data_IF_056201999796
#
_entry.id   IF_056201999796
#
_cell.length_a   1.000
_cell.length_b   1.000
_cell.length_c   1.000
_cell.angle_alpha   90.00
_cell.angle_beta   90.00
_cell.angle_gamma   90.00
#
_symmetry.space_group_name_H-M   'P 1'
#
loop_
_entity.id
_entity.type
_entity.pdbx_description
1 polymer ?
#
# COMPACT_ATOMS: atom_id res chain seq x y z
N UNK A 1 -8.90 39.70 16.60
CA UNK A 1 -8.89 38.49 16.74
C UNK A 1 -8.83 37.61 15.62
N UNK A 2 -7.70 37.56 15.06
CA UNK A 2 -7.72 36.07 14.05
C UNK A 2 -6.93 35.23 14.12
N UNK A 3 -7.82 34.29 13.77
CA UNK A 3 -7.95 32.86 14.14
C UNK A 3 -6.86 31.99 13.24
N UNK A 4 -5.74 32.20 13.80
CA UNK A 4 -4.70 31.59 13.61
C UNK A 4 -4.99 30.04 13.21
N UNK A 5 -5.37 29.51 11.78
CA UNK A 5 -5.49 28.32 11.15
C UNK A 5 -4.41 27.68 11.38
N UNK A 6 -4.89 26.54 12.81
CA UNK A 6 -3.76 25.24 13.02
C UNK A 6 -3.78 24.67 11.99
N UNK A 7 -2.40 24.80 11.12
CA UNK A 7 -2.67 23.76 10.31
C UNK A 7 -1.99 22.54 10.99
N UNK A 8 -2.80 20.98 10.41
CA UNK A 8 -2.58 20.15 11.12
C UNK A 8 -1.26 19.79 11.16
N UNK A 9 -0.85 19.35 11.77
CA UNK A 9 0.91 19.14 12.43
C UNK A 9 1.85 17.83 10.96
N UNK A 10 2.17 18.66 10.34
CA UNK A 10 2.77 17.50 9.38
C UNK A 10 3.68 16.46 9.90
N UNK A 11 3.61 15.38 9.76
CA UNK A 11 4.80 14.34 10.06
C UNK A 11 5.69 14.27 9.23
N UNK A 12 6.62 14.75 9.24
CA UNK A 12 7.97 15.73 8.34
C UNK A 12 8.97 14.17 8.45
N UNK A 13 8.80 13.46 9.32
CA UNK A 13 9.34 12.40 9.15
C UNK A 13 8.99 10.85 7.96
N UNK A 14 7.29 11.08 8.55
CA UNK A 14 6.46 10.37 7.65
C UNK A 14 6.90 10.61 6.36
N UNK A 15 6.82 11.94 5.72
CA UNK A 15 6.56 12.59 4.29
C UNK A 15 8.81 12.22 3.88
N UNK A 16 9.33 12.64 4.95
CA UNK A 16 10.87 11.89 4.53
C UNK A 16 10.71 10.16 4.14
N UNK A 17 10.41 10.05 5.01
CA UNK A 17 10.15 8.46 4.62
C UNK A 17 9.58 8.02 3.45
N UNK A 18 7.98 8.43 3.48
CA UNK A 18 7.88 7.98 1.63
C UNK A 18 8.64 8.44 0.69
N UNK A 19 9.43 9.58 0.91
CA UNK A 19 10.15 10.17 -0.26
C UNK A 19 11.51 9.27 -0.13
N UNK A 20 12.03 8.79 0.29
CA UNK A 20 12.95 7.80 0.57
C UNK A 20 12.44 6.71 -0.11
N UNK A 21 11.13 5.92 0.22
CA UNK A 21 10.70 4.98 0.19
C UNK A 21 10.65 4.87 -1.58
N UNK A 22 9.95 5.98 -2.12
CA UNK A 22 9.50 6.33 -3.30
C UNK A 22 10.88 6.25 -4.20
N UNK A 23 12.15 6.65 -3.91
CA UNK A 23 12.93 6.38 -4.61
C UNK A 23 13.50 5.12 -4.57
N UNK A 24 13.52 4.17 -3.48
CA UNK A 24 13.79 3.01 -3.73
C UNK A 24 13.13 2.40 -4.54
N UNK A 25 12.33 2.61 -4.98
CA UNK A 25 10.81 1.67 -5.63
C UNK A 25 11.61 1.84 -6.51
N UNK A 26 11.07 3.54 -7.34
CA UNK A 26 11.59 3.97 -8.56
C UNK A 26 13.16 3.16 -8.93
N UNK A 27 13.99 3.23 -8.57
CA UNK A 27 15.08 2.46 -8.32
C UNK A 27 15.37 0.96 -8.77
N UNK A 28 14.71 0.27 -7.83
CA UNK A 28 14.30 -0.99 -8.09
C UNK A 28 13.92 -1.50 -9.34
N UNK A 29 13.02 -0.78 -9.95
CA UNK A 29 12.40 -1.16 -11.17
C UNK A 29 13.24 -0.70 -12.14
N UNK A 30 14.02 0.59 -12.11
CA UNK A 30 15.42 0.96 -13.01
C UNK A 30 16.44 -0.62 -12.48
N UNK A 31 16.61 -1.10 -11.92
CA UNK A 31 17.69 -1.78 -11.64
C UNK A 31 16.78 -3.27 -12.14
N UNK A 32 15.85 -3.47 -12.12
CA UNK A 32 15.21 -4.69 -12.66
C UNK A 32 14.71 -4.96 -14.23
N UNK A 33 14.87 -3.83 -14.95
CA UNK A 33 14.03 -3.48 -15.87
C UNK A 33 14.83 -2.95 -17.09
N UNK A 34 15.04 -3.74 -18.56
CA UNK A 34 15.20 -3.14 -19.56
C UNK A 34 17.22 -3.21 -19.64
N UNK A 35 17.21 -2.92 -21.18
CA UNK A 35 18.91 -2.88 -21.52
C UNK A 35 19.88 -1.98 -20.93
N UNK A 36 19.43 -0.82 -19.94
CA UNK A 36 20.25 0.10 -19.33
C UNK A 36 20.50 -0.61 -18.31
N UNK A 37 19.20 -1.52 -17.19
CA UNK A 37 20.44 -2.35 -16.33
C UNK A 37 21.40 -3.16 -16.72
N UNK A 38 20.98 -3.72 -17.44
CA UNK A 38 22.16 -4.67 -17.79
C UNK A 38 23.49 -4.01 -18.05
N UNK A 39 23.55 -2.77 -18.40
CA UNK A 39 24.52 -2.33 -19.09
C UNK A 39 25.14 -1.07 -17.46
N UNK A 40 24.13 -0.83 -16.64
CA UNK A 40 24.17 -0.25 -14.96
C UNK A 40 25.08 -1.61 -14.28
N UNK A 41 24.49 -2.98 -14.12
CA UNK A 41 24.70 -3.50 -13.53
C UNK A 41 26.32 -3.83 -14.04
N UNK A 42 26.89 -3.84 -15.36
CA UNK A 42 28.65 -3.93 -15.70
C UNK A 42 29.42 -3.16 -14.74
N UNK A 43 28.92 -1.66 -14.33
CA UNK A 43 29.55 -0.76 -13.78
C UNK A 43 29.95 -0.77 -12.28
N UNK A 44 28.23 -1.58 -11.70
CA UNK A 44 27.82 -1.54 -10.23
C UNK A 44 27.24 -2.78 -9.80
N UNK A 45 28.00 -4.22 -10.17
CA UNK A 45 26.79 -5.19 -9.75
C UNK A 45 26.17 -5.08 -8.06
N UNK A 46 26.96 -5.10 -7.54
CA UNK A 46 26.72 -5.55 -6.50
C UNK A 46 25.85 -4.11 -5.40
N UNK A 47 25.39 -3.13 -6.61
CA UNK A 47 24.39 -2.20 -6.01
C UNK A 47 23.38 -2.41 -6.72
N UNK A 48 23.15 -2.67 -8.21
CA UNK A 48 21.98 -3.46 -8.72
C UNK A 48 21.39 -4.42 -8.43
N UNK A 49 22.13 -5.79 -8.15
CA UNK A 49 21.42 -6.80 -7.36
C UNK A 49 21.05 -6.25 -6.03
N UNK A 50 21.38 -5.38 -5.03
CA UNK A 50 20.76 -5.24 -4.11
C UNK A 50 19.40 -4.32 -4.34
N UNK A 51 20.05 -3.32 -5.29
CA UNK A 51 18.36 -2.67 -5.55
C UNK A 51 17.15 -3.42 -6.26
N UNK A 52 17.83 -4.93 -7.19
CA UNK A 52 16.67 -5.49 -7.16
C UNK A 52 16.25 -6.03 -6.48
N UNK A 53 17.25 -6.79 -5.47
CA UNK A 53 16.74 -7.93 -4.14
C UNK A 53 15.63 -7.51 -3.07
N UNK A 54 16.58 -6.72 -2.53
CA UNK A 54 16.62 -5.84 -1.35
C UNK A 54 15.30 -4.30 -1.22
N UNK A 55 15.43 -3.24 -2.71
CA UNK A 55 14.54 -2.34 -2.54
C UNK A 55 12.95 -2.43 -2.72
N UNK A 56 12.52 -3.93 -3.10
CA UNK A 56 11.12 -3.82 -2.79
C UNK A 56 10.56 -4.02 -1.25
N UNK A 57 11.49 -4.01 -0.67
CA UNK A 57 10.85 -4.12 0.73
C UNK A 57 9.97 -2.53 1.30
N UNK A 58 10.46 -1.42 0.40
CA UNK A 58 9.86 -0.22 0.53
C UNK A 58 8.36 -0.59 0.07
N UNK A 59 7.85 -1.43 -0.52
CA UNK A 59 6.58 -1.67 -0.47
C UNK A 59 5.93 -1.80 0.93
N UNK A 60 6.36 -2.61 1.53
CA UNK A 60 5.67 -2.91 3.35
C UNK A 60 5.90 -2.04 4.23
N UNK A 61 6.97 -0.78 3.64
CA UNK A 61 6.74 0.52 4.83
C UNK A 61 5.47 1.46 3.87
N UNK A 62 5.38 1.43 2.91
CA UNK A 62 4.10 2.61 2.45
C UNK A 62 2.71 2.03 2.91
N UNK A 63 2.87 0.55 2.67
CA UNK A 63 1.82 0.05 3.36
C UNK A 63 1.23 -0.15 4.97
N UNK A 64 2.40 -0.13 5.91
CA UNK A 64 2.10 0.43 7.05
C UNK A 64 2.09 1.92 7.15
N UNK A 65 2.84 2.78 6.94
CA UNK A 65 1.96 3.86 6.60
C UNK A 65 1.24 4.35 6.06
N UNK A 66 0.52 3.51 5.42
CA UNK A 66 -0.95 3.88 4.70
C UNK A 66 -1.93 3.12 5.54
N UNK A 67 -1.42 2.72 6.67
CA UNK A 67 -2.40 1.85 7.62
C UNK A 67 -2.44 2.38 8.52
N UNK A 68 -1.29 3.62 9.15
CA UNK A 68 -1.14 4.31 9.93
C UNK A 68 -2.12 5.53 9.62
N UNK A 69 -2.13 6.19 8.65
CA UNK A 69 -2.87 7.21 7.95
C UNK A 69 -4.05 7.14 7.92
N UNK A 70 -4.70 5.84 7.49
CA UNK A 70 -6.06 5.22 7.32
C UNK A 70 -6.69 5.18 8.72
N UNK A 71 -5.69 5.01 10.02
CA UNK A 71 -6.67 4.92 11.49
C UNK A 71 -6.55 6.43 12.10
N UNK A 72 -5.33 7.62 11.36
CA UNK A 72 -5.64 8.41 11.68
C UNK A 72 -6.85 9.49 11.65
N UNK A 73 -7.30 8.95 9.99
CA UNK A 73 -8.35 9.11 9.04
C UNK A 73 -9.52 9.06 9.89
N UNK A 74 -9.81 7.71 9.47
CA UNK A 74 -11.16 6.98 9.31
C UNK A 74 -11.34 6.31 11.33
N UNK A 75 -10.82 5.85 11.85
CA UNK A 75 -10.82 5.76 13.25
C UNK A 75 -9.99 6.35 14.51
N UNK A 76 -9.68 7.36 14.30
CA UNK A 76 -8.30 7.68 15.35
C UNK A 76 -8.50 6.86 16.96
N UNK A 77 -10.18 7.00 17.61
CA UNK A 77 -10.20 6.84 18.61
C UNK A 77 -10.62 4.92 18.36
N UNK A 78 -10.43 4.08 17.67
CA UNK A 78 -10.58 3.29 17.52
C UNK A 78 -12.15 3.02 16.78
N UNK A 79 -12.49 4.05 16.63
CA UNK A 79 -14.14 4.36 16.41
C UNK A 79 -14.41 4.48 14.85
N UNK A 80 -15.17 4.45 14.09
CA UNK A 80 -14.95 4.55 12.81
C UNK A 80 -15.93 6.05 12.74
N UNK A 81 -15.12 7.15 12.53
CA UNK A 81 -16.24 8.49 12.48
C UNK A 81 -16.52 8.71 11.58
N UNK A 82 -16.89 7.95 9.97
CA UNK A 82 -17.56 8.19 8.85
C UNK A 82 -18.94 8.03 9.30
N UNK A 83 -20.33 8.50 8.91
CA UNK A 83 -21.34 7.85 9.12
C UNK A 83 -21.72 6.94 7.69
N UNK A 84 -21.24 7.63 7.15
CA UNK A 84 -21.30 7.20 5.22
C UNK A 84 -20.10 6.80 4.91
N UNK A 85 -19.90 5.60 4.95
CA UNK A 85 -18.61 4.34 4.58
C UNK A 85 -18.59 4.24 2.88
N UNK A 86 -19.45 3.76 2.57
CA UNK A 86 -19.60 4.13 1.25
C UNK A 86 -19.12 5.63 0.28
N UNK A 87 -19.56 6.29 0.80
CA UNK A 87 -18.90 7.69 0.33
C UNK A 87 -17.24 8.32 0.46
N UNK A 88 -17.03 7.66 2.04
CA UNK A 88 -15.50 7.45 2.22
C UNK A 88 -14.59 6.46 1.33
N UNK A 89 -15.39 5.32 0.93
CA UNK A 89 -14.73 4.56 0.05
C UNK A 89 -14.81 5.30 -1.25
N UNK A 90 -15.92 6.26 -2.02
CA UNK A 90 -15.78 6.78 -3.01
C UNK A 90 -14.96 7.92 -3.40
N UNK A 91 -14.33 8.38 -2.11
CA UNK A 91 -13.47 9.64 -2.07
C UNK A 91 -12.29 8.94 -2.03
N UNK A 92 -11.68 8.02 -1.57
CA UNK A 92 -10.33 7.20 -1.32
C UNK A 92 -10.41 6.66 -3.25
N UNK A 93 -11.32 5.79 -3.44
CA UNK A 93 -11.07 5.90 -4.65
C UNK A 93 -10.56 6.95 -6.09
N UNK A 94 -11.51 7.95 -6.10
CA UNK A 94 -11.74 9.50 -6.60
C UNK A 94 -10.22 9.51 -6.43
N UNK A 95 -9.23 9.83 -5.07
CA UNK A 95 -8.01 10.44 -4.81
C UNK A 95 -6.53 9.30 -5.45
N UNK A 96 -7.46 8.08 -5.53
CA UNK A 96 -6.18 7.47 -6.19
C UNK A 96 -6.50 7.16 -7.92
N UNK A 97 -7.47 7.15 -8.61
CA UNK A 97 -8.00 6.33 -9.96
C UNK A 97 -7.53 7.90 -10.58
N UNK A 98 -7.80 8.70 -10.13
CA UNK A 98 -7.29 10.66 -10.77
C UNK A 98 -5.86 10.24 -11.36
N UNK A 99 -4.88 10.78 -10.36
CA UNK A 99 -3.43 10.85 -10.70
C UNK A 99 -2.75 9.05 -10.96
N UNK A 100 -3.45 7.80 -10.87
CA UNK A 100 -3.60 6.78 -11.48
C UNK A 100 -3.76 7.10 -13.06
N UNK A 101 -4.94 7.61 -13.38
CA UNK A 101 -4.86 7.67 -15.10
C UNK A 101 -3.62 8.59 -15.73
N UNK A 102 -3.78 9.30 -15.00
CA UNK A 102 -3.03 10.45 -15.55
C UNK A 102 -1.21 9.48 -15.76
N UNK A 103 -1.16 8.98 -14.50
CA UNK A 103 0.35 7.92 -14.44
C UNK A 103 0.18 6.77 -15.73
N UNK A 104 -1.20 6.07 -16.01
CA UNK A 104 -0.95 5.30 -16.90
C UNK A 104 -1.31 6.19 -18.41
N UNK A 105 -1.97 7.05 -18.78
CA UNK A 105 -1.79 7.82 -19.83
C UNK A 105 -0.54 8.47 -20.11
N UNK A 106 0.51 8.76 -19.35
CA UNK A 106 1.82 9.42 -19.57
C UNK A 106 2.67 7.86 -19.70
N UNK A 107 2.35 6.82 -19.47
CA UNK A 107 3.41 5.15 -19.33
C UNK A 107 2.68 4.84 -21.21
N UNK A 108 1.90 5.12 -21.31
CA UNK A 108 1.21 4.63 -22.61
C UNK A 108 1.77 5.90 -23.71
N UNK A 109 1.71 6.90 -23.70
CA UNK A 109 2.84 7.96 -24.35
C UNK A 109 3.48 7.74 -24.76
N UNK A 110 4.75 7.28 -23.12
CA UNK A 110 5.99 7.33 -23.12
C UNK A 110 6.14 6.11 -24.44
N UNK A 111 5.33 4.42 -23.99
CA UNK A 111 5.73 3.53 -24.65
C UNK A 111 5.97 3.82 -26.44
N UNK A 112 4.50 4.81 -26.56
CA UNK A 112 4.04 4.66 -27.86
C UNK A 112 5.46 5.64 -28.80
N UNK A 113 5.82 6.49 -28.40
CA UNK A 113 7.20 7.19 -28.27
C UNK A 113 8.39 6.51 -28.30
N UNK A 114 9.08 5.44 -27.84
CA UNK A 114 9.74 4.63 -27.52
C UNK A 114 10.02 3.63 -28.65
N UNK A 115 8.16 3.40 -28.91
CA UNK A 115 8.46 2.18 -30.16
C UNK A 115 8.72 2.79 -31.31
N UNK A 116 8.72 4.25 -31.73
CA UNK A 116 9.30 5.04 -32.67
C UNK A 116 10.82 5.05 -32.98
N UNK A 117 11.81 4.53 -31.61
CA UNK A 117 12.54 4.58 -31.76
C UNK A 117 13.44 3.41 -31.48
N UNK A 118 12.53 2.56 -31.48
CA UNK A 118 13.47 0.83 -30.70
C UNK A 118 12.07 0.29 -30.84
N UNK A 119 13.06 -1.31 -31.63
CA UNK A 119 11.66 -2.10 -31.14
C UNK A 119 12.45 -3.43 -30.01
N UNK A 120 11.79 -3.70 -28.96
CA UNK A 120 12.53 -4.11 -28.04
C UNK A 120 11.46 -4.67 -27.12
N UNK A 121 11.27 -6.05 -26.51
CA UNK A 121 10.34 -6.83 -26.00
C UNK A 121 9.48 -6.13 -24.41
N UNK A 122 10.74 -5.36 -24.17
CA UNK A 122 10.47 -4.47 -22.94
C UNK A 122 9.51 -3.63 -23.23
N UNK A 123 9.30 -2.99 -24.09
CA UNK A 123 8.48 -1.49 -24.70
C UNK A 123 6.84 -2.12 -24.78
N UNK A 124 6.00 -1.74 -23.75
CA UNK A 124 4.64 -2.43 -24.02
C UNK A 124 3.80 -2.28 -25.33
N UNK A 125 2.94 -3.47 -25.59
CA UNK A 125 2.18 -2.75 -26.59
C UNK A 125 0.95 -1.78 -26.61
N UNK A 126 0.62 -1.49 -27.55
CA UNK A 126 -0.96 -0.51 -27.50
C UNK A 126 -2.10 -1.35 -26.31
N UNK A 127 -2.58 -0.22 -25.65
CA UNK A 127 -3.49 -1.19 -24.72
C UNK A 127 -4.45 -1.27 -25.47
N UNK A 128 -5.47 -2.49 -24.71
CA UNK A 128 -6.63 -2.90 -25.26
C UNK A 128 -8.11 -1.55 -24.43
N UNK A 129 -8.71 -1.66 -24.78
CA UNK A 129 -9.66 -0.85 -24.29
C UNK A 129 -10.45 -1.44 -23.04
N UNK A 130 -10.51 -2.89 -22.87
CA UNK A 130 -11.20 -3.67 -21.78
C UNK A 130 -9.67 -3.67 -20.65
N UNK A 131 -8.28 -3.15 -21.14
CA UNK A 131 -7.59 -3.58 -20.44
C UNK A 131 -7.53 -2.22 -19.77
N UNK A 132 -7.59 -1.09 -20.44
CA UNK A 132 -7.85 0.48 -19.49
C UNK A 132 -8.35 0.66 -18.62
N UNK A 133 -10.16 -0.02 -19.24
CA UNK A 133 -11.25 0.00 -17.95
C UNK A 133 -10.65 -1.04 -16.86
N UNK A 134 -10.37 -1.82 -17.10
CA UNK A 134 -9.97 -3.00 -15.73
C UNK A 134 -8.89 -2.27 -15.19
N UNK A 135 -8.08 -1.18 -15.35
CA UNK A 135 -6.80 -0.36 -14.70
C UNK A 135 -7.55 0.66 -13.97
N UNK A 136 -8.84 1.21 -14.72
CA UNK A 136 -9.65 2.32 -14.22
C UNK A 136 -9.80 2.11 -12.93
N UNK A 137 -10.60 0.99 -13.33
CA UNK A 137 -11.59 0.29 -12.15
C UNK A 137 -11.24 -0.45 -11.07
N UNK A 138 -9.46 -0.61 -10.94
CA UNK A 138 -8.70 -1.11 -9.79
C UNK A 138 -8.63 -2.74 -10.22
N UNK A 139 -9.20 -3.37 -11.08
CA UNK A 139 -9.46 -5.04 -11.25
C UNK A 139 -8.76 -5.84 -11.81
N UNK A 140 -7.45 -5.09 -12.32
CA UNK A 140 -6.85 -6.32 -13.64
C UNK A 140 -6.02 -6.96 -12.91
N UNK A 141 -5.53 -6.65 -11.88
CA UNK A 141 -4.90 -8.29 -10.94
C UNK A 141 -6.03 -9.36 -10.86
N UNK A 142 -7.01 -8.78 -10.26
CA UNK A 142 -8.55 -9.77 -10.19
C UNK A 142 -9.08 -10.42 -11.26
N UNK A 143 -8.67 -9.92 -12.32
CA UNK A 143 -9.08 -10.56 -13.99
C UNK A 143 -8.06 -10.99 -14.48
N UNK A 144 -7.11 -11.02 -13.94
CA UNK A 144 -5.68 -12.02 -14.43
C UNK A 144 -5.57 -11.42 -15.79
N UNK A 145 -5.67 -9.69 -15.64
CA UNK A 145 -5.31 -8.63 -17.32
C UNK A 145 -3.44 -8.37 -17.11
N UNK A 146 -2.74 -8.47 -17.84
CA UNK A 146 -1.15 -7.77 -17.76
C UNK A 146 -1.35 -6.33 -17.57
N UNK A 147 -0.36 -6.17 -16.59
CA UNK A 147 -0.10 -4.64 -15.83
C UNK A 147 0.36 -3.66 -16.80
N UNK A 148 -0.14 -2.83 -16.98
CA UNK A 148 0.08 -1.66 -17.90
C UNK A 148 1.52 -0.71 -17.47
N UNK A 149 2.11 -0.89 -16.50
CA UNK A 149 2.78 -0.29 -16.12
C UNK A 149 3.03 -1.50 -14.87
N UNK A 150 4.77 -0.94 -14.36
CA UNK A 150 5.13 -1.90 -13.22
C UNK A 150 4.98 -0.61 -12.12
N UNK A 151 4.75 -1.41 -10.68
CA UNK A 151 3.88 -0.95 -10.04
C UNK A 151 2.29 -0.41 -9.98
N UNK A 152 1.60 -0.71 -10.68
CA UNK A 152 0.09 -0.42 -10.70
C UNK A 152 -0.79 -1.07 -9.97
N UNK A 153 -0.38 -2.35 -9.73
CA UNK A 153 -0.86 -3.43 -8.44
C UNK A 153 -1.24 -2.77 -6.98
N UNK A 154 0.00 -1.87 -6.73
CA UNK A 154 -0.14 -1.40 -5.29
C UNK A 154 -1.68 -0.14 -5.43
N UNK A 155 -1.64 0.56 -6.28
CA UNK A 155 -2.78 1.39 -6.02
C UNK A 155 -4.28 0.63 -6.06
N UNK A 156 -4.43 -1.14 -6.98
CA UNK A 156 -5.77 -1.51 -6.88
C UNK A 156 -5.42 -2.25 -4.83
N UNK A 157 -4.15 -2.71 -4.71
CA UNK A 157 -4.36 -3.17 -3.52
C UNK A 157 -3.81 -1.95 -1.95
N UNK A 158 -4.13 -0.71 -2.28
CA UNK A 158 -4.16 -0.06 -1.15
C UNK A 158 -5.77 0.55 -1.23
N UNK A 159 -6.37 0.77 -2.43
CA UNK A 159 -7.93 0.98 -2.03
C UNK A 159 -8.50 -0.64 -1.74
N UNK A 160 -7.91 -1.63 -2.36
CA UNK A 160 -8.68 -3.08 -1.13
C UNK A 160 -8.48 -2.62 0.40
N UNK A 161 -7.14 -2.52 0.59
CA UNK A 161 -6.98 -2.49 1.80
C UNK A 161 -7.68 -1.22 2.75
N UNK A 162 -7.70 0.17 2.29
CA UNK A 162 -8.71 0.67 2.80
C UNK A 162 -10.13 0.23 2.70
N UNK A 163 -10.41 -0.51 2.04
CA UNK A 163 -12.22 -0.86 1.83
C UNK A 163 -12.04 -2.09 3.12
N UNK A 164 -11.43 -3.24 3.13
CA UNK A 164 -11.21 -4.22 3.83
C UNK A 164 -11.19 -3.19 5.15
N UNK A 165 -10.27 -2.29 5.91
CA UNK A 165 -10.28 -1.69 7.01
C UNK A 165 -11.79 -0.75 7.56
N UNK A 166 -12.19 -0.31 6.51
CA UNK A 166 -13.92 0.52 6.07
C UNK A 166 -14.39 -0.79 6.57
N UNK A 167 -14.85 -1.59 6.21
CA UNK A 167 -15.29 -2.84 6.37
C UNK A 167 -15.37 -3.40 7.58
N UNK A 168 -14.29 -3.87 7.81
CA UNK A 168 -14.17 -4.32 9.35
C UNK A 168 -14.25 -3.13 10.53
N UNK A 169 -14.24 -2.00 10.18
CA UNK A 169 -14.59 -0.95 11.69
C UNK A 169 -16.37 -0.74 11.58
N UNK A 170 -16.22 -0.25 10.25
CA UNK A 170 -18.45 -0.56 10.21
C UNK A 170 -19.14 -2.15 10.82
N UNK A 171 -18.27 -3.00 10.65
CA UNK A 171 -18.76 -3.95 11.00
C UNK A 171 -18.91 -3.85 12.39
N UNK A 172 -17.32 -3.94 13.35
CA UNK A 172 -17.79 -3.54 14.89
C UNK A 172 -18.34 -2.43 15.22
N UNK A 173 -18.80 -1.29 14.64
CA UNK A 173 -19.49 -0.53 14.70
C UNK A 173 -21.74 -0.87 14.89
N UNK A 174 -21.64 -1.94 14.54
CA UNK A 174 -23.10 -2.77 14.81
C UNK A 174 -22.97 -3.55 15.75
N UNK A 175 -22.19 -3.19 16.84
CA UNK A 175 -22.04 -3.85 18.29
C UNK A 175 -22.11 -2.79 19.16
N UNK A 176 -22.99 -3.22 20.52
CA UNK A 176 -22.88 -2.29 21.38
C UNK A 176 -22.13 -1.44 21.85
N UNK A 177 -22.49 0.05 22.03
CA UNK A 177 -21.05 0.99 22.56
C UNK A 177 -19.90 0.38 23.06
N UNK A 178 -20.35 -0.16 24.35
CA UNK A 178 -19.17 -0.38 25.06
C UNK A 178 -17.71 -1.16 24.76
N UNK A 179 -18.50 -2.13 23.37
CA UNK A 179 -17.72 -3.31 22.81
C UNK A 179 -17.13 -2.89 21.61
N UNK A 180 -17.71 -1.73 20.52
CA UNK A 180 -17.10 -1.48 19.46
C UNK A 180 -15.83 -1.03 19.28
N UNK A 181 -15.00 -0.19 20.54
CA UNK A 181 -13.62 -0.36 20.28
C UNK A 181 -12.87 -1.64 20.75
N UNK A 182 -13.49 -2.38 21.33
CA UNK A 182 -12.23 -3.36 21.55
C UNK A 182 -12.42 -4.52 20.70
N UNK A 183 -13.70 -4.88 19.71
CA UNK A 183 -14.23 -5.73 19.07
C UNK A 183 -13.66 -5.15 17.74
N UNK A 184 -13.48 -4.29 17.60
CA UNK A 184 -12.81 -2.79 16.05
C UNK A 184 -11.41 -3.57 16.20
N UNK A 185 -10.51 -3.55 17.16
CA UNK A 185 -9.46 -3.74 17.49
C UNK A 185 -8.96 -5.08 17.51
N UNK A 186 -9.85 -5.90 17.61
CA UNK A 186 -9.34 -6.95 18.21
C UNK A 186 -9.52 -7.72 16.46
N UNK A 187 -10.49 -7.50 15.57
CA UNK A 187 -10.91 -7.69 14.43
C UNK A 187 -9.72 -7.11 13.50
N UNK A 188 -9.27 -6.40 13.62
CA UNK A 188 -8.17 -5.67 13.02
C UNK A 188 -6.84 -6.61 13.20
N UNK A 189 -6.41 -6.79 14.37
CA UNK A 189 -5.56 -7.57 14.99
C UNK A 189 -5.52 -8.95 14.37
N UNK A 190 -6.29 -9.60 14.54
CA UNK A 190 -6.93 -10.86 14.14
C UNK A 190 -6.68 -11.05 12.47
N UNK A 191 -7.14 -9.68 12.14
CA UNK A 191 -6.77 -10.26 10.42
C UNK A 191 -5.76 -9.90 10.36
N UNK A 192 -4.54 -8.69 10.77
CA UNK A 192 -3.14 -8.33 11.00
C UNK A 192 -2.69 -9.91 10.87
N UNK A 193 -3.11 -10.75 12.02
CA UNK A 193 -2.08 -12.04 12.39
C UNK A 193 -2.40 -13.24 11.40
N UNK A 194 -3.57 -13.73 10.02
CA UNK A 194 -4.06 -14.16 9.54
C UNK A 194 -3.58 -13.86 8.05
N UNK A 195 -3.39 -12.61 7.92
CA UNK A 195 -2.22 -12.06 7.19
C UNK A 195 -1.16 -12.21 7.17
N UNK A 196 -0.51 -11.92 8.25
CA UNK A 196 1.06 -12.59 8.23
C UNK A 196 1.80 -13.81 8.44
N UNK A 197 0.91 -14.47 9.05
CA UNK A 197 1.17 -16.07 9.38
C UNK A 197 0.55 -16.88 8.47
N UNK A 198 -0.53 -16.75 7.88
CA UNK A 198 -1.42 -17.50 6.74
C UNK A 198 -1.38 -17.44 5.34
N UNK A 199 -2.17 -15.84 5.14
CA UNK A 199 -2.87 -15.29 3.64
C UNK A 199 -1.15 -15.30 2.78
N UNK A 200 -0.45 -14.28 3.78
CA UNK A 200 1.44 -13.81 3.10
C UNK A 200 2.00 -14.94 2.61
N UNK A 201 1.96 -16.14 3.15
CA UNK A 201 2.62 -17.55 3.31
C UNK A 201 2.34 -17.96 1.41
N UNK A 202 1.15 -17.73 1.16
CA UNK A 202 0.98 -18.19 -0.33
C UNK A 202 0.51 -17.33 -0.93
N UNK A 203 1.43 -17.19 -2.34
CA UNK A 203 1.38 -16.36 -3.07
C UNK A 203 0.11 -16.21 -4.24
N UNK A 204 -0.71 -17.19 -4.00
CA UNK A 204 -2.11 -17.04 -5.04
C UNK A 204 -2.64 -16.19 -4.22
N UNK A 205 -2.79 -15.70 -2.84
CA UNK A 205 -3.04 -14.81 -2.23
C UNK A 205 -2.43 -12.86 -3.01
N UNK A 206 -1.86 -12.79 -3.49
CA UNK A 206 -1.20 -11.60 -4.07
C UNK A 206 -1.41 -10.84 -4.60
N UNK A 207 -3.27 -11.29 -5.34
CA UNK A 207 -3.84 -10.06 -5.75
C UNK A 207 -4.61 -9.38 -4.83
N UNK A 208 -4.90 -10.01 -3.47
CA UNK A 208 -5.99 -9.65 -2.55
C UNK A 208 -5.18 -8.91 -1.50
N UNK A 209 -5.96 -7.64 -0.77
CA UNK A 209 -5.41 -6.94 0.25
C UNK A 209 -5.30 -7.80 1.42
N UNK A 210 -5.85 -9.18 1.34
CA UNK A 210 -5.66 -9.81 2.81
C UNK A 210 -4.90 -10.30 2.44
N UNK A 211 -3.63 -10.56 1.98
CA UNK A 211 -2.38 -10.70 1.51
C UNK A 211 -1.42 -9.86 2.06
N UNK A 212 -1.58 -8.39 1.95
CA UNK A 212 -0.76 -7.47 2.34
C UNK A 212 -1.11 -6.56 3.90
N UNK A 213 -2.39 -7.47 4.36
CA UNK A 213 -3.38 -6.68 4.96
C UNK A 213 -2.26 -6.68 7.02
N UNK A 214 -1.69 -7.91 7.11
CA UNK A 214 -0.49 -7.68 7.85
C UNK A 214 0.02 -6.16 8.36
N UNK A 215 0.85 -5.69 7.06
CA UNK A 215 1.64 -4.63 7.14
C UNK A 215 0.63 -3.39 7.35
N UNK A 216 -0.19 -3.35 6.67
CA UNK A 216 -1.15 -2.41 6.94
C UNK A 216 -1.95 -1.94 8.20
N UNK A 217 -1.85 -3.44 8.64
CA UNK A 217 -2.74 -3.47 10.04
C UNK A 217 -2.27 -3.24 11.39
N UNK A 218 -0.42 -3.48 11.02
CA UNK A 218 0.58 -3.07 12.10
C UNK A 218 0.66 -1.88 11.92
N UNK A 219 0.48 -1.06 10.92
CA UNK A 219 0.32 0.29 10.87
C UNK A 219 -0.82 1.08 11.85
N UNK A 220 -2.08 0.54 11.33
CA UNK A 220 -3.17 0.51 12.11
C UNK A 220 -3.66 0.66 13.45
N UNK A 221 -2.74 -0.79 14.22
CA UNK A 221 -2.63 -1.06 15.32
C UNK A 221 -1.39 -0.02 15.96
N UNK A 222 -0.27 0.18 15.57
CA UNK A 222 0.57 1.46 16.11
C UNK A 222 0.32 2.63 16.16
N UNK A 223 -0.79 3.43 15.42
CA UNK A 223 -1.57 4.33 15.52
C UNK A 223 -2.18 4.53 16.81
N UNK A 224 -2.72 3.47 17.25
CA UNK A 224 -3.86 3.50 17.98
C UNK A 224 -3.15 3.11 19.32
N UNK A 225 -1.81 2.51 19.58
CA UNK A 225 -0.72 2.15 19.95
C UNK A 225 -0.10 3.33 20.71
N UNK A 226 0.13 4.44 19.67
CA UNK A 226 0.96 5.46 19.76
C UNK A 226 -0.03 6.70 20.47
N UNK A 227 -1.17 6.78 20.82
CA UNK A 227 -1.75 7.74 21.18
C UNK A 227 -1.71 7.75 23.07
N UNK A 228 -1.49 9.33 23.15
CA UNK A 228 -1.64 9.59 24.89
C UNK A 228 -2.35 8.49 26.00
N UNK A 229 -1.38 8.38 26.40
CA UNK A 229 -1.77 7.09 27.95
C UNK A 229 -2.23 5.85 27.84
N UNK A 230 -1.14 5.19 26.80
CA UNK A 230 -1.26 3.79 26.21
C UNK A 230 -0.02 3.63 26.67
N UNK A 231 0.36 2.50 27.05
CA UNK A 231 2.16 1.74 27.28
C UNK A 231 2.85 1.85 26.17
N UNK A 232 3.63 1.89 26.27
CA UNK A 232 4.43 1.46 25.14
C UNK A 232 4.91 0.38 25.11
N UNK A 233 4.80 -0.81 26.30
CA UNK A 233 4.59 -2.47 25.89
C UNK A 233 3.37 -2.84 24.52
N UNK A 234 2.43 -1.79 24.04
CA UNK A 234 2.01 -2.51 22.88
C UNK A 234 2.67 -1.95 21.46
N UNK A 235 3.28 -1.59 21.48
CA UNK A 235 4.51 -1.01 20.16
C UNK A 235 5.69 -2.02 20.12
N UNK A 236 6.10 -2.10 21.66
CA UNK A 236 7.33 -3.09 21.96
C UNK A 236 6.33 -4.85 21.58
N UNK A 237 5.34 -4.96 21.63
CA UNK A 237 4.47 -6.22 21.89
C UNK A 237 4.39 -5.90 19.54
N UNK A 238 3.81 -5.50 19.00
CA UNK A 238 3.79 -5.04 17.60
C UNK A 238 5.34 -5.26 16.80
N UNK A 239 6.23 -4.68 17.03
CA UNK A 239 7.46 -5.09 17.08
C UNK A 239 7.76 -6.04 17.03
N UNK A 240 7.56 -7.13 18.03
CA UNK A 240 7.78 -8.37 18.29
C UNK A 240 6.96 -9.60 17.06
N UNK A 241 5.73 -8.92 16.67
CA UNK A 241 4.50 -9.39 16.17
C UNK A 241 5.29 -8.96 14.66
N UNK A 242 5.99 -8.29 14.08
CA UNK A 242 6.99 -7.66 13.15
C UNK A 242 7.81 -8.75 13.08
N UNK A 243 9.04 -9.01 14.35
CA UNK A 243 10.18 -9.40 13.54
C UNK A 243 9.53 -10.94 14.13
N UNK A 244 8.39 -11.61 14.47
CA UNK A 244 8.43 -13.40 14.36
C UNK A 244 7.64 -13.61 13.07
N UNK A 245 7.11 -12.57 12.61
CA UNK A 245 6.28 -12.38 10.85
C UNK A 245 7.84 -13.06 10.01
N UNK A 246 8.92 -12.03 10.00
CA UNK A 246 10.30 -11.93 9.44
C UNK A 246 10.55 -12.96 9.85
N UNK A 247 10.77 -13.83 11.04
CA UNK A 247 11.24 -15.23 11.36
C UNK A 247 10.80 -16.35 10.08
N UNK A 248 9.47 -16.49 9.98
CA UNK A 248 8.34 -17.29 9.13
C UNK A 248 8.92 -16.78 7.82
N UNK A 249 9.40 -16.72 6.88
CA UNK A 249 9.56 -16.18 5.65
C UNK A 249 8.14 -15.48 5.33
N UNK A 250 8.35 -14.45 5.85
CA UNK A 250 7.26 -13.11 5.57
C UNK A 250 8.23 -12.94 3.67
N UNK A 251 6.70 -12.70 3.21
CA UNK A 251 6.61 -12.80 1.60
C UNK A 251 6.64 -10.70 1.17
N UNK A 252 7.26 -10.31 0.43
CA UNK A 252 7.26 -8.77 0.22
C UNK A 252 7.14 -8.43 -0.78
#
# INVERSE_FOLDING_TARGET
MSSISSQPARLAGIDALKAIGSQLIVLHHLAFYGPMSDAAHSLAPALIDWLADYARIAVQLFLVIGGFLAARSLAPDGLLRTPRPLAALLRRYRKLAVPFAAAIGLAIAAAALARQGMDHPSIPAPPQWGQLLAHLLLLHDVLDIDALSAGVWYVAIDFQLFGLLLLTLWLARRLPADWQVRVGAALVAALALASLFWFNRDADWDMWAIYFFGAYGLGVLGYWASNPGRSGWWLAALAAVGIAALMVDLRS
#
